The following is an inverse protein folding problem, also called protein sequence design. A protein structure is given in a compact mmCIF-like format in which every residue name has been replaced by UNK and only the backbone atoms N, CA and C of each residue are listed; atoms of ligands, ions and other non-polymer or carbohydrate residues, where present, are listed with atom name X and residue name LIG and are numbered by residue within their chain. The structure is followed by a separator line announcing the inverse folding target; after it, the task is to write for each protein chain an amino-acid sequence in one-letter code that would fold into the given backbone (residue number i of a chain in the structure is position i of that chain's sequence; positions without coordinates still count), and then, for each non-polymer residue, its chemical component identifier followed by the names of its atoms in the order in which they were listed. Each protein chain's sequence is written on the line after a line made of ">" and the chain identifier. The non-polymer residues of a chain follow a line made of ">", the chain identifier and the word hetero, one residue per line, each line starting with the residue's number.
data_IF_367286374050
#
_entry.id   IF_367286374050
#
_cell.length_a   1.000
_cell.length_b   1.000
_cell.length_c   1.000
_cell.angle_alpha   90.00
_cell.angle_beta   90.00
_cell.angle_gamma   90.00
#
_symmetry.space_group_name_H-M   'P 1'
#
loop_
_entity.id
_entity.type
_entity.pdbx_description
1 polymer ?
#
# COMPACT_ATOMS: atom_id res chain seq x y z
N UNK A 1 -32.58 28.31 -36.97
CA UNK A 1 -32.29 26.74 -36.57
C UNK A 1 -30.70 27.01 -36.26
N UNK A 2 -29.94 27.19 -37.16
CA UNK A 2 -28.30 27.21 -37.11
C UNK A 2 -28.19 27.30 -35.36
N UNK A 3 -28.50 28.25 -34.80
CA UNK A 3 -27.90 28.97 -33.50
C UNK A 3 -28.23 27.47 -32.06
N UNK A 4 -29.24 26.57 -32.64
CA UNK A 4 -29.18 25.40 -31.90
C UNK A 4 -28.43 24.45 -32.58
N UNK A 5 -28.43 24.03 -33.29
CA UNK A 5 -27.21 23.66 -33.78
C UNK A 5 -25.70 23.94 -33.82
N UNK A 6 -25.24 25.19 -33.70
CA UNK A 6 -24.00 25.54 -33.41
C UNK A 6 -23.41 24.98 -31.79
N UNK A 7 -24.98 25.69 -31.15
CA UNK A 7 -24.93 25.10 -29.46
C UNK A 7 -24.65 23.50 -29.08
N UNK A 8 -25.50 22.45 -29.96
CA UNK A 8 -25.21 21.10 -30.11
C UNK A 8 -23.51 20.60 -30.01
N UNK A 9 -23.14 21.28 -31.32
CA UNK A 9 -21.99 20.77 -31.88
C UNK A 9 -20.47 21.69 -31.05
N UNK A 10 -20.94 22.22 -30.16
CA UNK A 10 -20.24 23.01 -29.06
C UNK A 10 -20.16 22.34 -27.64
N UNK A 11 -20.93 21.69 -27.57
CA UNK A 11 -21.57 20.61 -26.15
C UNK A 11 -20.86 19.66 -26.43
N UNK A 12 -20.98 19.07 -27.74
CA UNK A 12 -20.66 17.66 -28.15
C UNK A 12 -18.89 17.86 -28.44
N UNK A 13 -18.63 19.23 -29.18
CA UNK A 13 -16.90 18.80 -29.01
C UNK A 13 -16.64 19.46 -27.70
N UNK A 14 -16.96 19.80 -26.94
CA UNK A 14 -16.16 19.81 -25.15
C UNK A 14 -16.60 18.42 -25.00
N UNK A 15 -17.60 18.12 -24.26
CA UNK A 15 -17.80 16.61 -23.91
C UNK A 15 -16.97 15.44 -24.64
N UNK A 16 -16.54 15.65 -26.24
CA UNK A 16 -15.58 15.15 -26.88
C UNK A 16 -14.06 15.47 -25.84
N UNK A 17 -14.09 16.50 -25.90
CA UNK A 17 -12.15 16.84 -25.59
C UNK A 17 -12.79 16.19 -24.22
N UNK A 18 -13.25 16.22 -23.25
CA UNK A 18 -13.48 16.36 -21.88
C UNK A 18 -13.30 14.51 -21.83
N UNK A 19 -13.97 13.70 -23.07
CA UNK A 19 -13.49 12.19 -22.88
C UNK A 19 -11.77 11.83 -23.27
N UNK A 20 -11.43 12.84 -23.87
CA UNK A 20 -9.93 12.80 -24.49
C UNK A 20 -9.20 12.86 -23.37
N UNK A 21 -9.60 14.15 -22.49
CA UNK A 21 -8.87 14.34 -21.41
C UNK A 21 -8.56 13.14 -20.69
N UNK A 22 -9.91 12.97 -20.08
CA UNK A 22 -9.95 11.17 -19.24
C UNK A 22 -9.35 10.22 -19.76
N UNK A 23 -9.21 10.04 -20.71
CA UNK A 23 -8.07 8.95 -21.13
C UNK A 23 -6.87 9.35 -21.11
N UNK A 24 -6.17 9.86 -20.87
CA UNK A 24 -4.55 10.46 -21.15
C UNK A 24 -3.82 10.62 -19.45
N UNK A 25 -4.79 10.40 -18.42
CA UNK A 25 -4.58 9.96 -17.45
C UNK A 25 -3.59 9.16 -16.86
N UNK A 26 -2.06 9.24 -16.61
CA UNK A 26 -1.21 8.67 -16.48
C UNK A 26 -0.99 8.42 -14.87
N UNK A 27 -0.91 7.11 -14.93
CA UNK A 27 -0.76 6.16 -13.30
C UNK A 27 0.22 5.33 -12.85
N UNK A 28 0.80 5.14 -11.90
CA UNK A 28 2.15 4.63 -12.22
C UNK A 28 1.82 2.93 -11.61
N UNK A 29 2.67 2.38 -12.55
CA UNK A 29 2.68 0.76 -13.03
C UNK A 29 3.80 -0.03 -12.38
N UNK A 30 3.43 -1.03 -11.64
CA UNK A 30 4.75 -1.88 -11.59
C UNK A 30 4.37 -2.74 -12.65
N UNK A 31 5.13 -3.45 -13.88
CA UNK A 31 5.48 -3.79 -14.85
C UNK A 31 6.73 -5.44 -14.44
N UNK A 32 5.84 -6.53 -14.60
CA UNK A 32 6.64 -7.77 -14.03
C UNK A 32 7.00 -8.50 -15.57
N UNK A 33 8.28 -8.58 -15.67
CA UNK A 33 8.96 -8.98 -17.01
C UNK A 33 9.28 -10.83 -16.46
N UNK A 34 8.68 -11.75 -17.57
CA UNK A 34 9.81 -13.07 -17.59
C UNK A 34 11.25 -12.70 -17.10
N UNK A 35 11.55 -13.59 -16.21
CA UNK A 35 13.28 -13.68 -15.77
C UNK A 35 13.94 -13.96 -17.12
N UNK A 36 13.35 -14.50 -18.87
CA UNK A 36 14.20 -15.48 -19.48
C UNK A 36 12.97 -14.58 -20.68
N UNK A 37 13.23 -13.44 -20.88
CA UNK A 37 12.02 -13.26 -21.52
C UNK A 37 12.53 -13.53 -22.98
N UNK A 38 12.16 -13.75 -24.21
CA UNK A 38 12.05 -13.91 -25.54
C UNK A 38 12.40 -13.01 -26.61
N UNK A 39 12.35 -11.43 -26.30
CA UNK A 39 12.78 -10.45 -26.77
C UNK A 39 14.12 -10.20 -25.72
N UNK A 40 14.83 -10.79 -24.54
CA UNK A 40 16.18 -10.06 -24.03
C UNK A 40 17.28 -9.78 -24.93
N UNK A 41 17.46 -10.98 -25.26
CA UNK A 41 18.42 -11.12 -26.22
C UNK A 41 19.00 -10.24 -27.38
N UNK A 42 17.73 -9.64 -27.95
CA UNK A 42 17.98 -8.26 -28.46
C UNK A 42 18.31 -6.95 -28.17
N UNK A 43 18.57 -7.02 -26.75
CA UNK A 43 19.36 -5.78 -26.47
C UNK A 43 20.79 -5.80 -25.79
N UNK A 44 21.65 -4.94 -25.71
CA UNK A 44 22.62 -4.75 -25.06
C UNK A 44 22.32 -4.67 -23.49
N UNK A 45 21.65 -3.87 -23.26
CA UNK A 45 21.19 -3.82 -21.46
C UNK A 45 20.07 -3.57 -21.22
N UNK A 46 19.26 -4.13 -19.97
CA UNK A 46 18.56 -4.26 -19.07
C UNK A 46 17.49 -3.35 -19.42
N UNK A 47 17.92 -2.25 -19.48
CA UNK A 47 17.56 -0.66 -19.05
C UNK A 47 16.61 -0.50 -20.80
N UNK A 48 17.62 -0.83 -21.84
CA UNK A 48 17.31 -0.67 -23.23
C UNK A 48 15.91 -1.39 -23.15
N UNK A 49 15.82 -2.50 -23.36
CA UNK A 49 14.99 -3.88 -23.43
C UNK A 49 13.73 -3.57 -22.53
N UNK A 50 14.01 -2.81 -21.05
CA UNK A 50 12.76 -2.13 -20.02
C UNK A 50 11.90 -0.86 -21.51
N UNK A 51 13.03 -0.12 -21.83
CA UNK A 51 12.64 1.19 -22.45
C UNK A 51 11.64 0.52 -23.38
N UNK A 52 11.92 -0.26 -24.23
CA UNK A 52 11.27 -1.12 -25.95
C UNK A 52 10.39 -1.16 -25.41
N UNK A 53 9.57 -1.70 -23.92
CA UNK A 53 8.44 -1.66 -23.80
C UNK A 53 7.48 -0.79 -23.67
N UNK A 54 8.11 0.29 -23.16
CA UNK A 54 7.61 1.69 -23.06
C UNK A 54 7.04 2.26 -24.68
N UNK A 55 8.51 2.17 -25.56
CA UNK A 55 8.36 2.72 -26.70
C UNK A 55 7.20 1.97 -27.63
N UNK A 56 7.06 0.97 -27.43
CA UNK A 56 5.64 -0.39 -28.04
C UNK A 56 4.39 0.27 -27.90
N UNK A 57 4.06 0.64 -26.38
CA UNK A 57 3.34 0.43 -25.86
C UNK A 57 2.96 2.66 -26.28
N UNK A 58 3.86 3.66 -26.21
CA UNK A 58 3.40 5.14 -26.62
C UNK A 58 3.43 5.09 -28.34
N UNK A 59 2.73 6.00 -27.97
CA UNK A 59 1.89 6.63 -29.70
C UNK A 59 3.48 7.42 -29.94
N UNK A 60 4.43 7.37 -30.58
CA UNK A 60 5.69 7.88 -31.42
C UNK A 60 6.07 9.34 -30.99
N UNK A 61 5.44 10.43 -30.30
CA UNK A 61 6.20 11.44 -30.06
C UNK A 61 6.15 12.27 -28.64
N UNK A 62 6.60 10.95 -27.59
CA UNK A 62 6.43 11.08 -26.53
C UNK A 62 8.00 10.23 -26.01
N UNK A 63 8.75 10.77 -25.07
CA UNK A 63 10.27 10.16 -24.76
C UNK A 63 9.85 9.46 -23.65
N UNK A 64 10.51 7.98 -24.09
CA UNK A 64 9.82 6.71 -22.95
C UNK A 64 10.83 6.92 -21.92
N UNK A 65 11.78 7.44 -21.77
CA UNK A 65 12.45 7.88 -21.06
C UNK A 65 11.64 8.84 -19.45
N UNK A 66 11.24 9.43 -20.20
CA UNK A 66 10.42 10.32 -19.01
C UNK A 66 9.09 9.58 -18.18
N UNK A 67 9.03 8.74 -18.66
CA UNK A 67 7.87 7.88 -17.93
C UNK A 67 8.21 6.62 -16.99
N UNK A 68 9.96 6.02 -17.30
CA UNK A 68 10.54 5.22 -16.50
C UNK A 68 10.73 5.75 -15.28
N UNK A 69 9.74 5.37 -14.62
CA UNK A 69 10.63 5.64 -12.73
C UNK A 69 11.33 5.09 -12.34
N UNK A 70 11.21 3.31 -12.63
CA UNK A 70 12.78 2.60 -11.97
C UNK A 70 12.97 1.44 -13.10
N UNK A 71 13.84 0.93 -13.10
CA UNK A 71 14.13 -0.47 -13.76
C UNK A 71 14.54 -1.27 -12.43
N UNK A 72 14.12 -2.37 -12.45
CA UNK A 72 14.24 -3.40 -11.01
C UNK A 72 15.09 -4.39 -12.17
N UNK A 73 16.27 -5.15 -11.14
CA UNK A 73 17.16 -5.98 -12.01
C UNK A 73 17.76 -6.80 -10.64
N UNK A 74 17.20 -6.65 -9.29
CA UNK A 74 17.82 -8.18 -8.30
C UNK A 74 16.13 -8.16 -8.01
N UNK A 75 15.26 -7.63 -7.22
CA UNK A 75 14.09 -8.12 -6.82
C UNK A 75 12.99 -8.91 -7.64
N UNK A 76 12.90 -8.36 -8.86
CA UNK A 76 12.54 -8.98 -10.19
C UNK A 76 12.79 -8.38 -11.23
N UNK A 77 12.81 -8.82 -12.54
CA UNK A 77 12.95 -8.88 -13.74
C UNK A 77 11.80 -8.10 -14.74
N UNK A 78 11.80 -6.32 -14.60
CA UNK A 78 11.04 -5.82 -14.56
C UNK A 78 10.75 -4.13 -14.28
N UNK A 79 9.84 -2.96 -14.28
CA UNK A 79 10.43 -2.18 -14.27
C UNK A 79 8.92 -0.97 -13.62
N UNK A 80 8.97 0.15 -13.73
CA UNK A 80 7.74 0.67 -12.86
C UNK A 80 8.03 2.02 -13.65
N UNK A 81 6.73 2.25 -14.04
CA UNK A 81 6.39 3.27 -15.31
C UNK A 81 5.06 4.12 -14.69
N UNK A 82 5.06 5.46 -15.55
CA UNK A 82 3.70 6.14 -15.39
C UNK A 82 3.27 5.83 -16.92
N UNK A 83 1.90 5.15 -16.62
CA UNK A 83 0.93 4.79 -18.23
C UNK A 83 -0.43 4.95 -18.11
N UNK A 84 -1.33 5.20 -19.12
CA UNK A 84 -2.40 5.11 -19.06
C UNK A 84 -3.22 4.38 -19.32
N UNK A 85 -3.97 3.93 -19.33
CA UNK A 85 -4.67 2.26 -19.58
C UNK A 85 -4.95 1.84 -21.25
N UNK A 86 -5.01 2.77 -21.81
CA UNK A 86 -4.53 2.35 -23.52
C UNK A 86 -3.16 1.70 -23.55
N UNK A 87 -2.17 2.14 -23.06
CA UNK A 87 -0.74 1.78 -22.98
C UNK A 87 -0.70 0.57 -21.88
N UNK A 88 -1.24 0.43 -21.05
CA UNK A 88 -1.58 -0.42 -20.14
C UNK A 88 -1.98 -1.88 -21.14
N UNK A 89 -2.65 -1.50 -21.91
CA UNK A 89 -3.55 -2.75 -22.87
C UNK A 89 -2.60 -3.43 -23.32
N UNK A 90 -1.56 -2.48 -24.21
CA UNK A 90 -1.08 -2.48 -25.03
C UNK A 90 0.03 -3.56 -24.37
N UNK A 91 0.81 -3.58 -23.54
CA UNK A 91 1.47 -3.96 -22.90
C UNK A 91 1.48 -5.40 -22.54
N UNK A 92 -0.16 -5.53 -22.19
CA UNK A 92 -0.62 -6.67 -21.98
C UNK A 92 -0.77 -7.95 -22.87
N UNK A 93 -0.49 -7.15 -24.50
CA UNK A 93 -0.31 -7.96 -25.05
C UNK A 93 1.02 -8.90 -25.51
N UNK A 94 1.80 -7.91 -24.83
CA UNK A 94 2.93 -8.30 -24.90
C UNK A 94 3.89 -9.51 -24.61
N UNK A 95 4.16 -10.78 -25.32
CA UNK A 95 4.27 -12.51 -24.37
C UNK A 95 5.36 -12.66 -23.13
N UNK A 96 6.57 -11.11 -23.13
CA UNK A 96 7.38 -11.22 -21.93
C UNK A 96 6.63 -10.83 -20.76
N UNK A 97 5.54 -9.88 -20.76
CA UNK A 97 5.18 -8.83 -19.69
C UNK A 97 4.02 -10.49 -18.85
N UNK A 98 4.84 -10.62 -17.47
CA UNK A 98 4.07 -11.57 -16.84
C UNK A 98 2.69 -11.39 -15.69
N UNK A 99 2.68 -9.66 -15.31
CA UNK A 99 1.64 -9.43 -14.83
C UNK A 99 2.17 -7.28 -14.60
N UNK A 100 1.49 -7.12 -15.14
CA UNK A 100 0.98 -5.44 -14.63
C UNK A 100 0.04 -4.93 -13.48
N UNK A 101 0.73 -4.63 -12.42
CA UNK A 101 -0.10 -3.99 -11.39
C UNK A 101 0.50 -2.20 -11.17
N UNK A 102 -0.75 -1.90 -10.45
CA UNK A 102 -0.61 -0.60 -10.52
C UNK A 102 0.17 -0.33 -8.85
N UNK A 103 1.25 0.93 -8.51
CA UNK A 103 2.20 1.07 -8.00
C UNK A 103 1.11 1.54 -6.55
N UNK A 104 0.65 0.63 -6.49
CA UNK A 104 -0.58 0.96 -4.64
C UNK A 104 0.58 0.95 -3.72
N UNK A 105 0.86 2.23 -2.97
CA UNK A 105 1.56 1.86 -1.46
C UNK A 105 0.81 1.16 -0.98
N UNK A 106 0.75 -0.20 -0.24
CA UNK A 106 -0.58 -0.59 0.92
C UNK A 106 -0.60 0.63 1.30
N UNK A 107 -2.14 0.70 1.14
CA UNK A 107 -3.24 1.58 1.94
C UNK A 107 -2.96 0.81 3.29
N UNK A 108 -1.56 1.33 4.35
CA UNK A 108 -1.97 0.83 5.58
C UNK A 108 -2.80 1.98 6.20
N UNK A 109 -4.15 1.16 5.98
CA UNK A 109 -5.26 1.29 6.55
C UNK A 109 -5.23 0.97 8.35
N UNK A 110 -4.30 1.77 8.69
CA UNK A 110 -3.68 1.39 10.26
C UNK A 110 -3.73 2.31 10.95
N UNK A 111 -4.48 2.59 11.77
CA UNK A 111 -4.17 3.87 13.02
C UNK A 111 -2.97 3.74 13.83
N UNK A 112 -2.56 4.11 14.28
CA UNK A 112 -1.04 4.37 16.00
C UNK A 112 -1.83 5.17 16.88
N UNK A 113 -1.53 4.40 17.85
CA UNK A 113 -2.28 5.09 19.19
C UNK A 113 -1.02 5.10 20.05
N UNK A 114 -0.78 6.68 20.52
CA UNK A 114 0.18 6.31 21.80
C UNK A 114 -0.53 6.50 23.10
N UNK A 115 0.53 5.74 23.66
CA UNK A 115 -0.03 5.44 24.94
C UNK A 115 1.26 5.60 26.29
N UNK A 116 0.79 5.82 27.19
CA UNK A 116 1.41 5.70 28.42
C UNK A 116 1.25 4.93 29.39
N UNK A 117 2.18 4.10 30.60
CA UNK A 117 2.25 3.43 31.50
C UNK A 117 3.31 4.13 32.68
N UNK A 118 2.38 4.35 33.70
CA UNK A 118 2.92 4.64 34.67
C UNK A 118 3.11 3.75 35.79
N UNK A 119 4.35 3.26 36.79
CA UNK A 119 4.63 2.16 37.35
C UNK A 119 4.46 2.70 38.63
N UNK A 120 3.29 1.99 39.19
CA UNK A 120 2.99 1.95 40.46
C UNK A 120 3.27 1.19 41.64
N UNK A 121 4.38 0.85 41.07
CA UNK A 121 4.52 -0.55 42.31
C UNK A 121 6.44 -0.33 42.61
N UNK A 122 7.23 -2.04 42.34
CA UNK A 122 8.11 -1.21 42.44
C UNK A 122 9.62 -0.90 41.48
N UNK A 123 10.04 0.01 41.96
CA UNK A 123 11.32 0.27 41.13
C UNK A 123 11.73 -0.69 40.45
N UNK A 124 13.22 -0.73 39.57
CA UNK A 124 13.42 -1.25 38.77
C UNK A 124 12.71 -2.74 37.79
N UNK A 125 11.77 -2.64 37.56
CA UNK A 125 10.85 -3.39 36.79
C UNK A 125 10.74 -3.40 35.11
N UNK A 126 10.70 -4.74 34.98
CA UNK A 126 10.38 -4.95 33.48
C UNK A 126 9.20 -5.53 32.89
N UNK A 127 8.26 -4.84 32.27
CA UNK A 127 7.15 -5.38 31.55
C UNK A 127 7.44 -5.58 30.50
N UNK A 128 6.75 -6.99 30.30
CA UNK A 128 7.00 -7.27 28.25
C UNK A 128 5.44 -8.03 28.17
N UNK A 129 5.39 -7.00 27.02
CA UNK A 129 3.45 -6.81 26.21
C UNK A 129 3.51 -8.69 25.57
N UNK A 130 2.77 -9.22 26.06
CA UNK A 130 1.76 -9.79 25.50
C UNK A 130 -0.18 -9.08 24.84
N UNK A 131 -0.23 -9.84 23.07
CA UNK A 131 -1.02 -9.11 22.59
C UNK A 131 -1.92 -10.56 21.99
N UNK A 132 -3.50 -10.27 22.43
CA UNK A 132 -4.32 -10.84 21.55
C UNK A 132 -5.18 -9.97 20.83
N UNK A 133 -4.71 -10.43 19.45
CA UNK A 133 -5.01 -8.91 18.56
C UNK A 133 -6.61 -9.50 18.40
N UNK A 134 -7.43 -8.21 18.22
CA UNK A 134 -8.73 -8.66 17.62
C UNK A 134 -9.01 -9.10 15.71
N UNK A 135 -9.70 -9.93 15.68
CA UNK A 135 -10.27 -10.27 14.59
C UNK A 135 -9.97 -9.84 12.93
N UNK A 136 -9.09 -9.67 12.33
CA UNK A 136 -9.18 -8.77 11.42
C UNK A 136 -8.10 -7.82 11.41
N UNK A 137 -7.27 -7.62 12.12
CA UNK A 137 -6.89 -6.55 12.37
C UNK A 137 -4.99 -7.57 13.09
N UNK A 138 -4.15 -6.73 12.18
CA UNK A 138 -2.67 -7.20 12.94
C UNK A 138 -2.07 -6.40 13.91
N UNK A 139 -1.64 -6.33 15.26
CA UNK A 139 -1.65 -5.69 15.92
C UNK A 139 0.10 -5.57 16.29
N UNK A 140 0.62 -4.64 16.09
CA UNK A 140 2.11 -4.14 16.94
C UNK A 140 2.16 -3.20 18.14
N UNK A 141 3.58 -3.54 18.95
CA UNK A 141 3.20 -2.42 19.70
C UNK A 141 5.13 -2.08 20.04
N UNK A 142 5.33 -1.26 20.31
CA UNK A 142 6.86 -0.76 19.90
C UNK A 142 7.38 0.62 21.50
N UNK A 143 8.16 0.05 22.36
CA UNK A 143 8.47 -1.13 22.54
C UNK A 143 7.84 -2.25 22.79
N UNK A 144 8.56 -3.67 22.76
CA UNK A 144 7.45 -4.86 23.12
C UNK A 144 8.02 -4.62 25.06
N UNK A 145 8.54 -4.22 25.38
CA UNK A 145 9.15 -4.17 27.01
C UNK A 145 9.27 -2.51 27.20
N UNK A 146 8.36 -2.19 28.39
CA UNK A 146 8.93 -1.29 29.15
C UNK A 146 9.63 -1.43 30.29
N UNK A 147 11.05 -0.50 31.06
CA UNK A 147 11.66 -0.91 31.89
C UNK A 147 11.36 0.31 32.66
N UNK A 148 11.33 0.49 33.60
CA UNK A 148 10.58 1.64 34.77
C UNK A 148 11.73 1.09 36.12
N UNK A 149 13.28 1.94 36.07
CA UNK A 149 13.82 2.59 37.25
C UNK A 149 13.58 2.77 38.22
N UNK A 150 12.55 4.01 38.69
CA UNK A 150 11.40 4.81 39.80
C UNK A 150 10.39 4.05 40.07
N UNK A 151 10.04 4.44 40.75
CA UNK A 151 8.11 3.96 41.19
C UNK A 151 7.91 5.70 40.89
N UNK A 152 6.58 5.41 40.26
CA UNK A 152 5.90 6.55 39.60
C UNK A 152 6.63 7.01 38.10
N UNK A 153 7.62 6.40 37.90
CA UNK A 153 7.95 6.58 36.34
C UNK A 153 6.91 6.56 35.57
N UNK A 154 6.91 7.11 34.43
CA UNK A 154 5.80 7.39 32.78
C UNK A 154 6.45 7.24 31.53
N UNK A 155 6.80 5.83 31.46
CA UNK A 155 6.79 5.53 29.62
C UNK A 155 6.02 5.49 28.75
N UNK A 156 6.10 5.98 27.62
CA UNK A 156 5.25 5.94 26.78
C UNK A 156 5.58 4.67 25.49
N UNK A 157 4.50 4.27 25.04
CA UNK A 157 4.30 3.17 23.90
C UNK A 157 3.58 3.60 22.58
N UNK A 158 3.86 3.26 21.63
CA UNK A 158 2.89 2.61 20.37
C UNK A 158 1.98 1.25 20.03
N UNK A 159 1.04 1.51 19.72
CA UNK A 159 -0.02 0.62 19.31
C UNK A 159 -0.31 0.69 17.79
N UNK A 160 0.41 0.00 17.01
CA UNK A 160 0.01 -0.09 14.97
C UNK A 160 -1.19 -1.06 14.94
N UNK A 161 -2.57 -0.54 15.03
CA UNK A 161 -3.38 -1.41 14.32
C UNK A 161 -3.58 -1.67 12.96
N UNK A 162 -3.53 -2.16 12.46
CA UNK A 162 -3.24 -2.56 10.87
C UNK A 162 -4.67 -3.56 10.44
N UNK A 163 -5.50 -3.18 9.55
CA UNK A 163 -6.39 -3.93 9.11
C UNK A 163 -5.85 -4.52 7.74
N UNK A 164 -6.20 -5.75 8.56
CA UNK A 164 -6.18 -7.31 6.81
C UNK A 164 -7.46 -7.02 5.92
N UNK A 165 -6.95 -7.32 4.60
CA UNK A 165 -8.22 -7.40 3.75
C UNK A 165 -8.88 -8.49 4.49
N UNK A 166 -10.05 -7.96 4.27
CA UNK A 166 -10.85 -9.47 4.62
C UNK A 166 -11.48 -9.86 3.40
N UNK A 167 -11.11 -11.77 3.47
CA UNK A 167 -11.00 -12.52 2.42
C UNK A 167 -12.36 -13.20 2.94
N UNK A 168 -13.56 -13.40 3.17
CA UNK A 168 -14.53 -14.37 3.32
C UNK A 168 -15.99 -13.64 3.70
N UNK A 169 -16.98 -14.30 3.93
CA UNK A 169 -18.61 -13.84 4.12
C UNK A 169 -18.56 -13.32 5.29
N UNK A 170 -18.03 -14.20 6.08
CA UNK A 170 -18.29 -13.14 7.40
C UNK A 170 -17.96 -11.90 7.87
N UNK A 171 -19.02 -10.78 7.81
CA UNK A 171 -18.83 -9.43 7.97
C UNK A 171 -19.49 -8.79 9.37
N UNK A 172 -18.57 -9.57 10.84
CA UNK A 172 -18.57 -8.97 11.67
C UNK A 172 -18.19 -6.85 11.64
N UNK A 173 -19.13 -6.61 12.12
CA UNK A 173 -19.27 -4.92 12.08
C UNK A 173 -18.20 -4.32 12.98
N UNK A 174 -17.65 -5.30 14.35
CA UNK A 174 -16.76 -5.79 15.32
C UNK A 174 -16.23 -6.64 15.63
N UNK A 175 -14.96 -6.68 16.10
CA UNK A 175 -14.30 -7.07 16.64
C UNK A 175 -13.19 -7.04 17.93
N UNK A 176 -13.08 -7.94 18.82
CA UNK A 176 -12.16 -7.54 20.02
C UNK A 176 -11.14 -8.39 20.65
N UNK A 177 -10.23 -7.74 20.96
CA UNK A 177 -9.03 -8.20 21.44
C UNK A 177 -8.20 -7.75 23.10
N UNK A 178 -6.94 -8.00 23.47
CA UNK A 178 -6.66 -6.99 24.70
C UNK A 178 -5.02 -7.01 24.42
N UNK A 179 -4.52 -6.02 25.03
CA UNK A 179 -2.96 -5.57 25.09
C UNK A 179 -2.72 -5.88 26.49
N UNK A 180 -2.02 -7.05 27.00
CA UNK A 180 -1.43 -7.28 28.41
C UNK A 180 0.36 -6.89 28.98
N UNK A 181 0.56 -6.16 29.36
CA UNK A 181 1.80 -6.09 30.21
C UNK A 181 1.20 -7.05 31.66
N UNK A 182 2.39 -7.89 31.25
CA UNK A 182 3.29 -8.81 32.30
C UNK A 182 4.68 -8.10 32.99
N UNK A 183 4.81 -8.09 34.39
CA UNK A 183 5.65 -8.24 35.39
C UNK A 183 6.53 -9.58 34.49
N UNK A 184 7.81 -9.35 34.09
CA UNK A 184 8.83 -10.15 33.87
C UNK A 184 9.33 -11.21 35.03
N UNK A 185 9.32 -10.57 36.45
CA UNK A 185 9.64 -11.34 37.65
C UNK A 185 8.53 -11.90 38.04
N UNK A 186 7.82 -12.62 37.67
CA UNK A 186 6.79 -13.77 38.33
C UNK A 186 5.95 -13.09 38.98
N UNK A 187 5.43 -12.16 39.39
CA UNK A 187 4.52 -11.40 40.23
C UNK A 187 3.19 -11.19 39.15
N UNK A 188 2.21 -11.23 40.55
CA UNK A 188 1.02 -11.70 39.86
C UNK A 188 0.29 -9.80 39.33
N UNK A 189 1.73 -8.90 39.05
CA UNK A 189 0.96 -7.50 38.13
C UNK A 189 0.86 -7.74 36.83
N UNK A 190 -0.52 -7.71 36.65
CA UNK A 190 -1.05 -7.23 35.27
C UNK A 190 -1.72 -6.59 34.71
N UNK A 191 -1.35 -5.78 33.69
CA UNK A 191 -2.09 -4.75 33.43
C UNK A 191 -2.57 -4.72 31.92
N UNK A 192 -3.98 -4.66 31.82
CA UNK A 192 -5.19 -5.67 30.69
C UNK A 192 -5.61 -4.26 29.87
N UNK A 193 -5.29 -4.04 29.17
CA UNK A 193 -6.49 -2.58 27.89
C UNK A 193 -6.85 -3.51 27.17
N UNK A 194 -8.44 -3.84 27.19
CA UNK A 194 -9.40 -4.04 25.63
C UNK A 194 -9.15 -3.07 24.37
N UNK A 195 -8.83 -3.73 23.37
CA UNK A 195 -8.70 -3.61 22.12
C UNK A 195 -10.41 -3.74 21.47
N UNK A 196 -11.12 -2.53 20.96
CA UNK A 196 -11.98 -2.83 20.03
C UNK A 196 -12.18 -2.22 18.92
N UNK A 197 -12.36 -2.87 17.75
CA UNK A 197 -12.20 -2.09 16.48
C UNK A 197 -13.64 -2.41 15.82
N UNK A 198 -14.08 -1.24 14.90
CA UNK A 198 -15.37 -1.36 14.40
C UNK A 198 -14.92 -0.56 12.68
N UNK A 199 -15.68 -1.54 11.86
CA UNK A 199 -15.75 -1.46 10.11
C UNK A 199 -16.68 -0.66 10.48
N UNK A 200 -17.31 0.28 9.69
CA UNK A 200 -18.60 1.39 8.93
C UNK A 200 -18.57 0.23 8.23
N UNK A 201 -19.88 -0.13 7.84
CA UNK A 201 -20.45 -0.70 6.47
C UNK A 201 -20.45 0.40 5.47
N UNK A 202 -19.76 0.57 4.44
CA UNK A 202 -20.32 1.62 3.34
C UNK A 202 -21.64 1.29 2.67
#
# INVERSE_FOLDING_TARGET
>A
MEIKAQFLLSLFLSCFLMLVYAQNHLETYIVQLHPQGLTRSSFSSKLHWHLSFIEKAISSEEDSSSRLLYSYHSAMEGFAARLSKSELEALHQSPDVVAVRPERRPRMTGKIIKRRLTNVGRPNSVFSVQVTPPEGVKVRVKPRQLIFRHTNETLSYKVYLISKKRTGKEMRSFAQGSLTWFNSNGRSNKVKSPISVTWRSK
#
